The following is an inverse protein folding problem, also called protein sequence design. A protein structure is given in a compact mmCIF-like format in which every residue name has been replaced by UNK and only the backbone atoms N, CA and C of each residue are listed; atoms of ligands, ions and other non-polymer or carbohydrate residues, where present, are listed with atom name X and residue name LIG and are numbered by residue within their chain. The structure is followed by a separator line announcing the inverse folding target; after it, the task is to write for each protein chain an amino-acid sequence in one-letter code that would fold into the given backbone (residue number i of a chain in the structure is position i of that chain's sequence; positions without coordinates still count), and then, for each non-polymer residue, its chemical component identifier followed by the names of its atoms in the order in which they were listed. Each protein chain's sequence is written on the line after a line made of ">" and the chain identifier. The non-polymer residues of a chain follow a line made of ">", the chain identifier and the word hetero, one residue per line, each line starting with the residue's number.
data_IF_684227072169
#
_entry.id   IF_684227072169
#
_cell.length_a   1.000
_cell.length_b   1.000
_cell.length_c   1.000
_cell.angle_alpha   90.00
_cell.angle_beta   90.00
_cell.angle_gamma   90.00
#
_symmetry.space_group_name_H-M   'P 1'
#
loop_
_entity.id
_entity.type
_entity.pdbx_description
1 polymer ?
#
# COMPACT_ATOMS: atom_id res chain seq x y z
N UNK A 1 6.12 3.11 18.85
CA UNK A 1 7.53 3.01 17.88
C UNK A 1 7.16 3.89 16.72
N UNK A 2 8.44 4.67 16.26
CA UNK A 2 7.83 5.31 14.86
C UNK A 2 8.18 4.65 13.86
N UNK A 3 7.69 4.12 13.09
CA UNK A 3 7.59 3.61 11.71
C UNK A 3 8.55 4.46 10.76
N UNK A 4 9.38 5.11 11.08
CA UNK A 4 10.48 6.03 10.65
C UNK A 4 11.63 5.07 9.80
N UNK A 5 11.56 4.66 8.41
CA UNK A 5 12.55 3.83 7.71
C UNK A 5 13.43 4.22 6.63
N UNK A 6 14.53 4.78 6.59
CA UNK A 6 15.32 5.56 5.78
C UNK A 6 14.64 6.72 5.96
N UNK A 7 13.87 7.42 6.67
CA UNK A 7 13.63 9.30 6.51
C UNK A 7 11.99 9.04 6.11
N UNK A 8 11.46 7.68 5.81
CA UNK A 8 10.25 7.57 5.26
C UNK A 8 9.38 7.09 6.45
N UNK A 9 8.56 8.55 7.04
CA UNK A 9 7.43 7.73 8.40
C UNK A 9 6.33 7.02 7.59
N UNK A 10 6.47 5.51 7.76
CA UNK A 10 4.99 4.70 7.42
C UNK A 10 3.94 4.52 7.88
N UNK A 11 3.99 5.15 9.46
CA UNK A 11 2.69 5.40 10.07
C UNK A 11 1.90 6.99 9.01
N UNK A 12 2.70 7.87 8.90
CA UNK A 12 2.20 9.47 8.01
C UNK A 12 1.66 8.11 6.65
N UNK A 13 2.38 7.73 5.59
CA UNK A 13 2.29 7.63 4.80
C UNK A 13 0.93 6.35 4.48
N UNK A 14 0.62 5.82 5.87
CA UNK A 14 -0.25 4.56 6.14
C UNK A 14 -1.66 5.51 6.16
N UNK A 15 -1.67 6.79 6.70
CA UNK A 15 -2.97 7.64 6.91
C UNK A 15 -2.87 8.40 5.84
N UNK A 16 -1.63 9.27 5.10
CA UNK A 16 -2.27 9.70 4.02
C UNK A 16 -2.92 8.47 2.73
N UNK A 17 -2.38 7.05 2.86
CA UNK A 17 -3.21 6.55 1.97
C UNK A 17 -4.85 6.07 2.41
N UNK A 18 -5.01 6.20 3.56
CA UNK A 18 -6.26 5.97 3.85
C UNK A 18 -6.74 7.27 3.71
N UNK A 19 -6.22 8.40 3.65
CA UNK A 19 -7.11 9.48 3.83
C UNK A 19 -7.48 9.54 2.09
N UNK A 20 -6.12 9.26 1.24
CA UNK A 20 -6.48 9.18 -0.22
C UNK A 20 -7.66 8.33 -0.80
N UNK A 21 -7.79 7.20 0.24
CA UNK A 21 -9.33 6.29 -0.14
C UNK A 21 -10.02 7.03 0.22
N UNK A 22 -10.36 7.79 1.38
CA UNK A 22 -11.64 8.23 1.89
C UNK A 22 -11.63 9.06 0.89
N UNK A 23 -11.13 9.58 0.10
CA UNK A 23 -11.16 10.85 -0.82
C UNK A 23 -11.89 10.43 -2.22
N UNK A 24 -12.24 9.19 -2.37
CA UNK A 24 -12.81 8.56 -3.60
C UNK A 24 -13.86 7.77 -3.16
N UNK A 25 -14.05 7.41 -1.96
CA UNK A 25 -15.38 6.63 -1.09
C UNK A 25 -16.17 7.96 -1.02
N UNK A 26 -17.07 8.26 -1.60
CA UNK A 26 -18.01 9.00 -0.92
C UNK A 26 -19.43 8.55 0.05
N UNK A 27 -20.09 7.75 -0.17
CA UNK A 27 -21.12 7.28 0.64
C UNK A 27 -20.55 6.54 2.13
N UNK A 28 -20.07 5.22 1.34
CA UNK A 28 -19.80 3.88 2.11
C UNK A 28 -18.64 3.82 3.23
N UNK A 29 -18.36 4.96 3.04
CA UNK A 29 -16.51 4.89 3.72
C UNK A 29 -17.00 4.05 5.30
N UNK A 30 -18.35 4.09 6.09
CA UNK A 30 -18.19 3.20 7.72
C UNK A 30 -18.13 2.07 7.05
N UNK A 31 -18.56 1.71 6.37
CA UNK A 31 -18.16 0.22 6.04
C UNK A 31 -16.84 -0.64 4.74
N UNK A 32 -16.19 0.44 4.43
CA UNK A 32 -15.20 0.61 3.97
C UNK A 32 -13.73 0.77 4.66
N UNK A 33 -13.98 1.25 5.79
CA UNK A 33 -12.88 2.03 6.79
C UNK A 33 -11.63 0.71 7.66
N UNK A 34 -12.45 -0.08 7.47
CA UNK A 34 -11.81 -0.98 8.20
C UNK A 34 -10.44 -2.29 7.45
N UNK A 35 -11.31 -2.39 6.21
CA UNK A 35 -10.88 -2.86 5.09
C UNK A 35 -9.46 -1.84 4.74
N UNK A 36 -9.96 -0.74 4.50
CA UNK A 36 -9.27 0.15 4.29
C UNK A 36 -7.40 0.03 4.85
N UNK A 37 -8.31 0.36 6.26
CA UNK A 37 -6.67 0.77 7.18
C UNK A 37 -6.11 -0.63 7.38
N UNK A 38 -6.90 -1.96 7.38
CA UNK A 38 -6.01 -3.50 7.21
C UNK A 38 -5.21 -3.11 5.85
N UNK A 39 -5.68 -3.23 4.97
CA UNK A 39 -4.88 -2.83 3.48
C UNK A 39 -3.39 -1.51 3.72
N UNK A 40 -3.68 -0.70 4.53
CA UNK A 40 -2.88 0.56 4.90
C UNK A 40 -1.59 0.08 5.55
N UNK A 41 -2.50 -0.94 6.71
CA UNK A 41 -1.24 -1.35 7.67
C UNK A 41 -0.20 -2.78 6.89
N UNK A 42 -1.05 -3.27 6.32
CA UNK A 42 -0.78 -4.50 5.34
C UNK A 42 0.59 -3.82 4.22
N UNK A 43 0.11 -2.95 3.69
CA UNK A 43 0.85 -2.16 2.48
C UNK A 43 2.47 -1.64 3.42
N UNK A 44 1.89 -1.16 4.80
CA UNK A 44 3.56 -0.69 5.48
C UNK A 44 4.15 -1.99 5.90
N UNK A 45 3.53 -3.41 6.10
CA UNK A 45 4.31 -4.33 6.73
C UNK A 45 4.86 -4.56 5.22
N UNK A 46 4.31 -5.03 4.07
CA UNK A 46 5.30 -5.01 2.73
C UNK A 46 6.38 -4.06 2.65
N UNK A 47 6.20 -2.79 3.20
CA UNK A 47 7.55 -2.08 2.66
C UNK A 47 8.57 -2.40 3.79
N UNK A 48 8.43 -2.71 5.21
CA UNK A 48 9.16 -3.38 5.81
C UNK A 48 9.87 -4.60 5.49
N UNK A 49 9.10 -5.12 5.02
CA UNK A 49 9.57 -6.63 4.61
C UNK A 49 10.36 -6.47 3.26
N UNK A 50 10.47 -5.46 2.68
CA UNK A 50 11.10 -5.06 1.28
C UNK A 50 12.49 -4.56 2.29
N UNK A 51 12.48 -3.90 2.74
CA UNK A 51 13.81 -3.23 4.02
C UNK A 51 14.36 -3.87 4.29
N UNK A 52 14.00 -5.11 4.95
CA UNK A 52 14.36 -5.85 6.09
C UNK A 52 15.40 -7.06 4.78
N UNK A 53 14.96 -7.72 3.62
CA UNK A 53 15.00 -8.37 2.62
C UNK A 53 16.16 -7.38 1.52
N UNK A 54 16.04 -5.99 1.08
CA UNK A 54 17.24 -5.71 1.01
C UNK A 54 18.62 -5.10 2.10
N UNK A 55 18.23 -5.07 3.34
CA UNK A 55 19.35 -4.96 4.47
C UNK A 55 20.17 -6.94 3.97
N UNK A 56 19.83 -7.62 4.21
CA UNK A 56 19.62 -9.06 3.79
C UNK A 56 20.49 -9.34 2.65
N UNK A 57 20.75 -7.97 1.63
CA UNK A 57 20.86 -8.58 -0.06
C UNK A 57 20.19 -9.98 -0.76
N UNK A 58 19.51 -10.34 -0.46
CA UNK A 58 18.55 -10.38 -1.26
C UNK A 58 17.84 -10.24 -1.91
N UNK A 59 17.41 -8.99 -1.75
CA UNK A 59 16.65 -8.51 -3.00
C UNK A 59 16.66 -7.39 -3.84
N UNK A 60 16.53 -7.59 -4.99
CA UNK A 60 17.15 -6.79 -6.41
C UNK A 60 16.09 -5.72 -6.80
N UNK A 61 16.26 -5.07 -8.16
CA UNK A 61 15.08 -4.84 -8.27
C UNK A 61 13.70 -5.48 -9.27
N UNK A 62 14.31 -6.38 -9.53
CA UNK A 62 13.27 -6.93 -10.29
C UNK A 62 12.33 -7.40 -9.44
N UNK A 63 12.87 -8.08 -8.34
CA UNK A 63 12.34 -8.94 -7.18
C UNK A 63 11.28 -7.90 -6.26
N UNK A 64 11.79 -7.05 -5.83
CA UNK A 64 11.42 -5.75 -5.73
C UNK A 64 9.81 -5.59 -6.11
N UNK A 65 9.99 -4.96 -7.62
CA UNK A 65 8.42 -4.88 -8.83
C UNK A 65 8.05 -5.81 -8.62
N UNK A 66 8.44 -7.58 -8.63
CA UNK A 66 7.64 -8.71 -8.52
C UNK A 66 6.83 -8.66 -7.42
N UNK A 67 7.49 -8.61 -5.80
CA UNK A 67 6.54 -8.52 -4.86
C UNK A 67 5.59 -7.67 -4.83
N UNK A 68 5.87 -6.45 -4.96
CA UNK A 68 4.62 -5.10 -5.03
C UNK A 68 3.42 -5.73 -5.79
N UNK A 69 3.55 -6.02 -7.35
CA UNK A 69 2.56 -6.60 -8.13
C UNK A 69 1.76 -7.16 -7.55
N UNK A 70 2.49 -8.57 -7.19
CA UNK A 70 1.62 -9.58 -6.36
C UNK A 70 0.75 -8.74 -5.20
N UNK A 71 1.45 -8.34 -4.01
CA UNK A 71 0.57 -7.69 -3.27
C UNK A 71 -0.51 -6.69 -4.05
N UNK A 72 -0.16 -6.05 -4.56
CA UNK A 72 -1.03 -5.22 -5.46
C UNK A 72 -2.48 -6.25 -5.79
N UNK A 73 -2.26 -7.60 -6.81
CA UNK A 73 -3.08 -8.53 -6.97
C UNK A 73 -3.68 -8.73 -5.70
N UNK A 74 -3.25 -9.18 -4.00
CA UNK A 74 -3.86 -9.56 -3.33
C UNK A 74 -5.04 -8.60 -2.50
N UNK A 75 -3.96 -7.21 -2.45
CA UNK A 75 -4.87 -6.62 -2.15
C UNK A 75 -6.44 -6.18 -3.17
N UNK A 76 -5.98 -5.89 -4.27
CA UNK A 76 -7.85 -5.89 -5.29
C UNK A 76 -8.53 -6.86 -5.04
N UNK A 77 -7.77 -8.57 -4.79
CA UNK A 77 -9.41 -9.29 -4.52
C UNK A 77 -9.82 -9.16 -3.33
N UNK A 78 -8.60 -8.65 -1.97
CA UNK A 78 -9.29 -8.36 -0.75
C UNK A 78 -10.35 -7.53 -0.91
N UNK A 79 -10.12 -6.55 -1.28
CA UNK A 79 -11.03 -5.49 -2.25
C UNK A 79 -12.90 -5.91 -2.57
N UNK A 80 -12.53 -6.63 -3.51
CA UNK A 80 -13.64 -6.82 -4.74
C UNK A 80 -14.41 -8.04 -3.85
N UNK A 81 -13.50 -8.93 -2.67
CA UNK A 81 -14.38 -9.83 -1.66
C UNK A 81 -15.69 -8.88 -0.72
N UNK A 82 -15.40 -7.87 -0.48
CA UNK A 82 -16.71 -7.28 -0.34
C UNK A 82 -17.74 -6.71 -1.70
N UNK A 83 -18.75 -7.33 -0.91
CA UNK A 83 -20.18 -7.30 -1.33
C UNK A 83 -20.92 -5.54 -2.13
N UNK A 84 -20.56 -4.86 -1.59
CA UNK A 84 -21.00 -3.39 -1.65
C UNK A 84 -20.25 -2.42 -1.95
N UNK A 85 -18.87 -3.01 -3.36
CA UNK A 85 -18.11 -2.30 -3.92
C UNK A 85 -18.00 -2.58 -5.40
N UNK A 86 -17.97 -1.71 -6.33
CA UNK A 86 -17.98 -2.32 -7.78
C UNK A 86 -16.22 -2.68 -7.78
N UNK A 87 -16.39 -3.20 -9.00
CA UNK A 87 -14.96 -3.43 -9.58
C UNK A 87 -14.14 -2.02 -9.94
N UNK A 88 -14.61 -1.31 -10.53
CA UNK A 88 -14.37 -0.11 -10.78
C UNK A 88 -13.68 0.94 -9.30
N UNK A 89 -14.55 0.43 -8.42
CA UNK A 89 -14.51 1.39 -6.95
C UNK A 89 -13.25 0.76 -6.63
N UNK A 90 -12.79 -0.46 -6.35
CA UNK A 90 -12.24 -1.31 -5.75
C UNK A 90 -10.72 -0.77 -6.62
N UNK A 91 -10.69 -0.63 -7.77
CA UNK A 91 -9.27 -0.22 -8.82
C UNK A 91 -9.16 1.10 -8.41
N UNK A 92 -10.24 2.02 -8.16
CA UNK A 92 -10.01 3.29 -7.72
C UNK A 92 -9.30 3.55 -6.33
N UNK A 93 -9.68 2.97 -5.56
CA UNK A 93 -9.15 2.91 -3.84
C UNK A 93 -7.76 2.30 -3.92
N UNK A 94 -7.76 1.27 -4.64
CA UNK A 94 -6.28 0.46 -4.51
C UNK A 94 -5.06 1.76 -5.59
N UNK A 95 -5.60 1.99 -6.81
CA UNK A 95 -4.51 2.96 -6.97
C UNK A 95 -4.42 4.12 -6.21
N UNK A 96 -5.41 5.11 -5.48
CA UNK A 96 -4.75 5.71 -4.96
C UNK A 96 -4.02 5.68 -3.28
N UNK A 97 -4.30 4.81 -3.24
CA UNK A 97 -3.41 3.86 -1.94
C UNK A 97 -1.99 3.73 -2.30
N UNK A 98 -2.04 2.73 -3.70
CA UNK A 98 -0.73 2.32 -4.12
C UNK A 98 0.04 3.34 -4.06
N UNK A 99 -0.53 4.46 -5.09
CA UNK A 99 0.70 5.92 -5.53
C UNK A 99 1.09 6.65 -4.24
N UNK A 100 0.65 6.52 -2.97
CA UNK A 100 0.95 7.02 -1.96
C UNK A 100 2.49 6.16 -1.11
N UNK A 101 1.79 4.82 -1.54
CA UNK A 101 3.14 4.48 -1.24
C UNK A 101 4.30 3.42 -2.02
N UNK A 102 3.89 3.52 -3.25
CA UNK A 102 5.13 3.43 -4.64
C UNK A 102 5.88 4.98 -4.19
N UNK A 103 5.30 6.14 -4.25
CA UNK A 103 6.16 7.24 -3.73
C UNK A 103 6.80 7.00 -2.41
N UNK A 104 6.79 6.64 -1.67
CA UNK A 104 7.32 6.22 -0.05
C UNK A 104 8.49 4.83 -0.60
N UNK A 105 8.22 4.21 -0.46
CA UNK A 105 8.80 3.11 -1.04
C UNK A 105 10.25 3.18 -2.22
N UNK A 106 10.09 3.91 -3.04
CA UNK A 106 11.10 4.35 -4.60
C UNK A 106 11.83 5.19 -3.38
N UNK A 107 11.47 6.21 -2.66
CA UNK A 107 12.62 7.17 -1.42
C UNK A 107 12.80 5.76 -0.63
N UNK A 108 12.40 5.29 0.54
CA UNK A 108 13.04 4.33 0.88
C UNK A 108 14.09 3.63 0.73
N UNK A 109 13.77 2.98 -0.96
CA UNK A 109 15.03 2.50 -1.56
C UNK A 109 15.75 2.62 -2.71
N UNK A 110 15.51 3.69 -2.73
CA UNK A 110 16.17 4.99 -4.11
C UNK A 110 16.20 4.35 -4.92
N UNK A 111 15.11 3.78 -5.64
CA UNK A 111 14.87 3.12 -6.78
C UNK A 111 13.66 3.11 -7.23
N UNK A 112 13.98 3.54 -8.80
CA UNK A 112 12.85 3.80 -9.37
C UNK A 112 11.82 2.50 -9.67
N UNK A 113 10.36 1.56 -8.90
CA UNK A 113 10.09 -0.02 -8.48
C UNK A 113 8.66 0.49 -9.98
N UNK A 114 8.14 1.36 -9.60
CA UNK A 114 6.86 1.41 -10.44
C UNK A 114 6.64 2.74 -10.59
#
# INVERSE_FOLDING_TARGET
>A
MSNLINGVDFDRVTAEAITAARGIVRNDWPRLQACVEMLGRGMANDARFLKRQLEAGALDHAAARTFLEDRKIVARLQLRALAIITLQLAEDILDAMTAVFTSAINRMLGWDLL
#
